data_IF_281676351201
#
_entry.id   IF_281676351201
#
_cell.length_a   1.000
_cell.length_b   1.000
_cell.length_c   1.000
_cell.angle_alpha   90.00
_cell.angle_beta   90.00
_cell.angle_gamma   90.00
#
_symmetry.space_group_name_H-M   'P 1'
#
loop_
_entity.id
_entity.type
_entity.pdbx_description
1 polymer ?
#
# COMPACT_ATOMS: atom_id res chain seq x y z
N UNK A 1 34.37 74.69 25.53
CA UNK A 1 35.98 74.15 26.57
C UNK A 1 35.05 73.97 27.58
N UNK A 2 35.77 73.03 28.12
CA UNK A 2 35.92 72.40 29.31
C UNK A 2 34.90 71.52 30.45
N UNK A 3 34.86 70.95 31.19
CA UNK A 3 35.82 69.90 31.21
C UNK A 3 34.97 69.03 32.92
N UNK A 4 35.08 67.54 32.53
CA UNK A 4 35.35 66.61 32.87
C UNK A 4 34.63 66.55 34.87
N UNK A 5 34.54 65.05 34.68
CA UNK A 5 35.20 64.47 35.77
C UNK A 5 34.08 63.48 37.29
N UNK A 6 34.53 62.25 36.74
CA UNK A 6 34.23 61.37 38.06
C UNK A 6 33.37 61.21 38.88
N UNK A 7 33.01 59.62 39.75
CA UNK A 7 33.39 58.76 39.46
C UNK A 7 31.82 57.66 40.37
N UNK A 8 32.21 56.86 40.65
CA UNK A 8 32.29 55.68 41.81
C UNK A 8 31.11 55.44 41.93
N UNK A 9 31.07 53.68 41.85
CA UNK A 9 30.25 52.53 43.15
C UNK A 9 28.96 52.63 42.82
N UNK A 10 28.13 50.86 42.60
CA UNK A 10 28.89 49.98 43.69
C UNK A 10 28.13 48.83 43.35
N UNK A 11 28.94 47.92 43.22
CA UNK A 11 28.11 46.47 43.81
C UNK A 11 26.66 46.20 44.39
N UNK A 12 26.16 45.39 43.75
CA UNK A 12 25.68 44.51 44.11
C UNK A 12 25.31 42.77 43.11
N UNK A 13 25.79 41.62 43.68
CA UNK A 13 25.96 40.73 43.37
C UNK A 13 24.83 40.10 43.10
N UNK A 14 24.06 39.83 41.54
CA UNK A 14 22.77 38.75 41.72
C UNK A 14 23.46 37.73 41.04
N UNK A 15 23.58 36.82 41.93
CA UNK A 15 23.79 34.88 42.02
C UNK A 15 22.69 34.47 41.03
N UNK A 16 22.60 34.36 39.62
CA UNK A 16 21.27 33.16 39.16
C UNK A 16 22.27 32.26 37.89
N UNK A 17 22.64 31.53 38.61
CA UNK A 17 22.96 29.48 37.99
C UNK A 17 21.73 29.25 37.41
N UNK A 18 22.31 30.12 35.94
CA UNK A 18 21.40 29.37 34.46
C UNK A 18 22.07 28.46 34.52
N UNK A 19 21.89 27.10 35.07
CA UNK A 19 22.55 26.25 34.71
C UNK A 19 22.67 25.93 32.48
N UNK A 20 23.26 25.88 32.03
CA UNK A 20 23.67 25.44 30.43
C UNK A 20 23.25 24.12 30.46
N UNK A 21 22.28 23.43 30.46
CA UNK A 21 22.08 22.20 30.08
C UNK A 21 22.07 21.90 28.75
N UNK A 22 23.37 21.06 28.83
CA UNK A 22 23.78 20.38 27.32
C UNK A 22 22.95 19.95 27.10
N UNK A 23 22.69 20.01 25.68
CA UNK A 23 22.07 19.78 24.57
C UNK A 23 22.94 18.67 24.16
N UNK A 24 23.55 17.73 24.42
CA UNK A 24 24.00 16.80 23.86
C UNK A 24 23.30 15.88 23.22
N UNK A 25 23.48 15.71 21.92
CA UNK A 25 22.80 15.53 20.83
C UNK A 25 22.06 13.55 21.21
N UNK A 26 20.97 13.93 20.87
CA UNK A 26 20.50 12.01 20.88
C UNK A 26 20.05 12.10 19.58
N UNK A 27 21.05 11.77 18.67
CA UNK A 27 20.54 10.64 17.71
C UNK A 27 18.95 10.14 17.05
N UNK A 28 18.95 11.05 16.07
CA UNK A 28 17.57 11.14 15.35
C UNK A 28 17.81 9.05 14.75
N UNK A 29 17.31 8.63 16.20
CA UNK A 29 16.94 7.40 15.98
C UNK A 29 15.35 6.66 15.60
N UNK A 30 14.79 6.61 14.10
CA UNK A 30 14.15 6.14 13.45
C UNK A 30 14.44 4.69 14.08
N UNK A 31 13.41 4.44 14.98
CA UNK A 31 13.35 2.84 15.33
C UNK A 31 13.65 1.87 14.70
N UNK A 32 14.26 1.01 14.36
CA UNK A 32 14.92 0.15 13.59
C UNK A 32 13.84 -0.87 13.36
N UNK A 33 13.25 -1.11 12.59
CA UNK A 33 12.12 -2.33 12.23
C UNK A 33 12.38 -2.90 13.05
N UNK A 34 11.04 -3.69 13.85
CA UNK A 34 11.31 -4.81 14.71
C UNK A 34 10.99 -6.11 13.87
N UNK A 35 11.60 -7.24 14.64
CA UNK A 35 11.65 -8.19 13.97
C UNK A 35 9.92 -8.73 13.42
N UNK A 36 8.95 -8.59 13.82
CA UNK A 36 7.86 -8.75 13.39
C UNK A 36 7.90 -7.85 12.28
N UNK A 37 8.48 -6.23 11.95
CA UNK A 37 7.70 -5.51 11.01
C UNK A 37 8.60 -5.60 9.73
N UNK A 38 9.83 -6.54 10.14
CA UNK A 38 10.17 -6.99 8.98
C UNK A 38 9.76 -8.65 8.73
N UNK A 39 9.32 -9.61 9.23
CA UNK A 39 8.17 -10.21 8.67
C UNK A 39 6.61 -10.26 7.84
N UNK A 40 6.30 -8.81 8.22
CA UNK A 40 5.24 -8.33 7.71
C UNK A 40 5.40 -7.42 6.59
N UNK A 41 6.98 -7.13 5.91
CA UNK A 41 7.37 -6.45 5.03
C UNK A 41 7.61 -7.51 4.10
N UNK A 42 8.67 -8.72 4.60
CA UNK A 42 8.76 -10.04 3.55
C UNK A 42 7.42 -10.70 3.18
N UNK A 43 6.51 -10.86 4.24
CA UNK A 43 4.88 -11.38 3.88
C UNK A 43 4.47 -10.38 2.56
N UNK A 44 4.08 -9.06 2.90
CA UNK A 44 3.69 -8.03 1.54
C UNK A 44 4.62 -8.50 0.78
N UNK A 45 5.74 -8.10 0.33
CA UNK A 45 6.29 -8.16 -0.44
C UNK A 45 6.04 -9.48 -1.39
N UNK A 46 6.12 -10.87 -0.68
CA UNK A 46 6.04 -12.02 -1.17
C UNK A 46 3.97 -12.21 -2.39
N UNK A 47 3.25 -11.30 -1.25
CA UNK A 47 1.97 -11.21 -1.60
C UNK A 47 2.29 -10.25 -2.98
N UNK A 48 2.68 -9.22 -3.23
CA UNK A 48 2.56 -8.43 -3.84
C UNK A 48 3.21 -9.28 -5.37
N UNK A 49 4.15 -9.95 -5.13
CA UNK A 49 5.06 -10.55 -6.32
C UNK A 49 4.08 -11.82 -7.05
N UNK A 50 3.10 -12.47 -6.08
CA UNK A 50 2.04 -13.23 -6.24
C UNK A 50 1.11 -12.92 -7.03
N UNK A 51 0.64 -11.62 -6.74
CA UNK A 51 -0.33 -10.61 -7.31
C UNK A 51 -0.01 -10.19 -8.75
N UNK A 52 1.46 -9.29 -9.17
CA UNK A 52 1.92 -9.21 -9.83
C UNK A 52 1.94 -10.43 -10.88
N UNK A 53 2.01 -11.50 -10.56
CA UNK A 53 2.04 -12.52 -11.51
C UNK A 53 0.93 -13.33 -11.71
N UNK A 54 0.08 -13.13 -11.05
CA UNK A 54 -1.43 -13.92 -11.37
C UNK A 54 -2.06 -12.85 -12.31
N UNK A 55 -1.85 -11.68 -11.75
CA UNK A 55 -2.53 -10.54 -12.81
C UNK A 55 -1.90 -10.34 -14.15
N UNK A 56 -0.67 -10.52 -14.74
CA UNK A 56 0.71 -10.38 -15.41
C UNK A 56 -0.63 -12.08 -16.23
N UNK A 57 -0.60 -12.90 -15.80
CA UNK A 57 -1.02 -13.91 -16.74
C UNK A 57 -2.63 -14.26 -16.73
N UNK A 58 -3.17 -13.10 -16.15
CA UNK A 58 -4.43 -13.16 -16.31
C UNK A 58 -4.85 -11.93 -17.36
N UNK A 59 -3.91 -11.22 -17.89
CA UNK A 59 -3.70 -10.69 -18.74
C UNK A 59 -3.46 -11.06 -20.65
N UNK A 60 -2.50 -11.84 -20.50
CA UNK A 60 -1.76 -12.59 -21.10
C UNK A 60 -2.67 -13.28 -22.13
N UNK A 61 -3.52 -13.95 -21.03
CA UNK A 61 -4.89 -14.91 -21.82
C UNK A 61 -6.34 -14.31 -22.17
N UNK A 62 -6.18 -12.96 -21.83
CA UNK A 62 -7.49 -11.98 -22.09
C UNK A 62 -8.30 -12.20 -21.50
N UNK A 63 -8.43 -12.92 -20.05
CA UNK A 63 -9.54 -13.32 -18.86
C UNK A 63 -9.35 -11.96 -18.06
N UNK A 64 -8.38 -11.40 -17.94
CA UNK A 64 -8.62 -9.67 -17.31
C UNK A 64 -9.80 -9.27 -18.08
N UNK A 65 -9.99 -9.11 -19.29
CA UNK A 65 -10.97 -7.74 -19.92
C UNK A 65 -12.20 -8.72 -19.51
N UNK A 66 -12.53 -9.98 -19.82
CA UNK A 66 -13.64 -10.61 -20.10
C UNK A 66 -14.00 -10.71 -17.96
N UNK A 67 -13.35 -10.98 -17.40
CA UNK A 67 -13.80 -10.88 -15.81
C UNK A 67 -14.49 -8.90 -15.52
N UNK A 68 -13.38 -7.85 -16.44
CA UNK A 68 -13.96 -6.62 -16.59
C UNK A 68 -15.12 -6.12 -17.27
N UNK A 69 -15.95 -6.95 -18.20
CA UNK A 69 -16.96 -6.99 -18.59
C UNK A 69 -18.15 -7.83 -18.22
N UNK A 70 -17.59 -9.30 -17.58
CA UNK A 70 -18.61 -9.50 -16.43
C UNK A 70 -18.72 -8.70 -15.37
N UNK A 71 -18.02 -7.85 -14.70
CA UNK A 71 -18.11 -7.28 -13.30
C UNK A 71 -18.97 -6.07 -13.72
N UNK A 72 -18.73 -5.52 -15.40
CA UNK A 72 -19.82 -4.38 -15.18
C UNK A 72 -21.37 -5.05 -15.24
N UNK A 73 -21.58 -5.67 -15.82
CA UNK A 73 -22.59 -6.54 -16.08
C UNK A 73 -23.65 -6.47 -15.19
N UNK A 74 -22.22 -7.19 -14.00
CA UNK A 74 -23.37 -7.42 -12.34
C UNK A 74 -23.19 -6.04 -11.74
N UNK A 75 -22.55 -5.52 -11.91
CA UNK A 75 -22.84 -3.73 -10.95
C UNK A 75 -23.71 -3.13 -11.71
N UNK A 76 -24.21 -3.42 -13.67
CA UNK A 76 -25.43 -2.71 -13.99
C UNK A 76 -27.09 -3.37 -13.52
N UNK A 77 -26.72 -4.71 -13.04
CA UNK A 77 -28.02 -5.24 -12.52
C UNK A 77 -28.31 -4.74 -11.02
N UNK A 78 -27.13 -5.03 -10.38
CA UNK A 78 -27.41 -4.52 -9.06
C UNK A 78 -27.70 -2.56 -8.93
N UNK A 79 -27.66 -2.20 -9.91
CA UNK A 79 -28.06 -0.44 -10.01
C UNK A 79 -26.57 0.50 -9.34
N UNK A 80 -25.70 -1.02 -9.40
CA UNK A 80 -24.71 0.50 -8.30
C UNK A 80 -24.12 1.29 -9.13
N UNK A 81 -24.26 1.88 -10.11
CA UNK A 81 -24.19 3.39 -11.01
C UNK A 81 -25.06 4.08 -10.22
N UNK A 82 -26.70 3.85 -9.72
CA UNK A 82 -27.39 4.37 -9.41
C UNK A 82 -27.07 5.20 -7.68
N UNK A 83 -26.35 4.35 -7.35
CA UNK A 83 -25.97 4.41 -5.62
C UNK A 83 -24.41 4.99 -5.98
N UNK A 84 -23.86 5.08 -6.79
CA UNK A 84 -22.61 6.35 -6.88
C UNK A 84 -22.91 7.30 -7.14
N UNK A 85 -23.96 7.36 -7.77
CA UNK A 85 -24.77 8.72 -8.67
C UNK A 85 -25.53 9.41 -7.36
N UNK A 86 -25.54 9.15 -6.48
CA UNK A 86 -26.52 9.46 -5.06
C UNK A 86 -25.26 9.83 -4.18
N UNK A 87 -24.21 9.06 -4.14
CA UNK A 87 -23.19 9.36 -3.58
C UNK A 87 -22.65 10.65 -3.63
N UNK A 88 -22.04 10.51 -4.86
CA UNK A 88 -21.41 12.17 -5.84
C UNK A 88 -22.54 13.16 -5.91
N UNK A 89 -23.29 13.22 -5.80
CA UNK A 89 -24.66 14.26 -5.53
C UNK A 89 -24.64 14.85 -4.56
N UNK A 90 -24.52 13.66 -2.98
CA UNK A 90 -24.34 14.06 -1.49
C UNK A 90 -22.93 14.48 -1.38
N UNK A 91 -22.05 14.50 -2.29
CA UNK A 91 -20.77 15.08 -1.71
C UNK A 91 -20.94 16.87 -1.88
N UNK A 92 -21.26 16.80 -3.82
CA UNK A 92 -21.58 17.87 -4.16
C UNK A 92 -22.10 18.80 -3.48
N UNK A 93 -22.87 18.32 -2.97
CA UNK A 93 -24.37 19.00 -2.32
C UNK A 93 -23.53 19.63 -0.65
N UNK A 94 -22.64 18.58 0.12
CA UNK A 94 -22.14 18.99 1.01
C UNK A 94 -21.11 20.06 0.88
N UNK A 95 -20.20 19.89 -0.31
CA UNK A 95 -18.86 20.85 -0.36
C UNK A 95 -19.29 22.05 -1.08
N UNK A 96 -20.51 21.99 -2.04
CA UNK A 96 -20.63 23.10 -3.14
C UNK A 96 -19.99 23.46 -4.07
N UNK A 97 -19.84 24.46 -4.98
CA UNK A 97 -19.47 24.84 -6.16
C UNK A 97 -18.09 24.50 -6.13
N UNK A 98 -17.05 24.11 -5.20
CA UNK A 98 -15.77 24.51 -5.43
C UNK A 98 -15.34 23.41 -5.22
N UNK A 99 -15.98 21.77 -5.70
CA UNK A 99 -15.13 20.46 -5.73
C UNK A 99 -15.02 20.05 -7.09
N UNK A 100 -13.49 19.50 -6.72
CA UNK A 100 -12.66 19.34 -8.15
C UNK A 100 -13.01 17.61 -8.16
N UNK A 101 -12.68 17.60 -9.52
CA UNK A 101 -12.91 16.16 -10.24
C UNK A 101 -11.93 14.89 -9.15
N UNK A 102 -10.98 15.45 -8.67
CA UNK A 102 -9.91 14.74 -7.55
C UNK A 102 -10.45 13.93 -6.26
N UNK A 103 -11.22 14.89 -5.53
CA UNK A 103 -12.08 15.00 -4.52
C UNK A 103 -12.85 14.18 -4.64
N UNK A 104 -13.82 14.46 -5.65
CA UNK A 104 -14.95 13.52 -5.93
C UNK A 104 -14.33 12.01 -5.63
N UNK A 105 -13.11 11.77 -6.83
CA UNK A 105 -13.55 10.98 -7.33
C UNK A 105 -12.27 10.03 -6.17
N UNK A 106 -11.70 10.73 -5.27
CA UNK A 106 -10.73 9.87 -3.94
C UNK A 106 -12.38 9.73 -2.96
N UNK A 107 -13.11 10.89 -2.65
CA UNK A 107 -14.54 10.30 -2.49
C UNK A 107 -15.21 8.90 -2.47
N UNK A 108 -15.22 9.33 -4.09
CA UNK A 108 -16.39 8.11 -4.60
C UNK A 108 -15.45 6.49 -4.36
N UNK A 109 -13.85 6.70 -4.25
CA UNK A 109 -13.37 5.40 -4.57
C UNK A 109 -13.13 4.99 -3.19
N UNK A 110 -13.31 5.63 -2.16
CA UNK A 110 -13.49 4.71 -0.59
C UNK A 110 -14.97 4.51 -0.44
N UNK A 111 -15.66 5.33 -0.92
CA UNK A 111 -17.22 4.99 -0.16
C UNK A 111 -17.80 4.37 -0.97
N UNK A 112 -17.85 4.03 -2.43
CA UNK A 112 -18.55 3.52 -3.77
C UNK A 112 -18.33 2.00 -3.52
N UNK A 113 -16.56 1.19 -2.96
CA UNK A 113 -15.93 0.32 -2.35
C UNK A 113 -16.96 0.04 -1.39
N UNK A 114 -16.83 0.15 -1.12
CA UNK A 114 -18.15 -0.55 0.60
C UNK A 114 -19.38 -0.58 0.03
N UNK A 115 -20.41 0.09 -0.48
CA UNK A 115 -21.30 -0.80 -1.06
C UNK A 115 -21.23 -1.51 -2.50
N UNK A 116 -19.92 -1.99 -2.56
CA UNK A 116 -19.94 -3.13 -3.57
C UNK A 116 -20.68 -4.28 -3.19
N UNK A 117 -22.10 -4.92 -3.09
CA UNK A 117 -22.37 -6.08 -2.55
C UNK A 117 -21.81 -7.05 -2.63
N UNK A 118 -21.50 -7.81 -1.58
CA UNK A 118 -20.72 -9.21 -1.48
C UNK A 118 -20.73 -10.22 -2.31
N UNK A 119 -22.29 -10.71 -2.65
CA UNK A 119 -22.18 -11.30 -4.08
C UNK A 119 -21.37 -10.87 -5.31
N UNK A 120 -21.16 -9.73 -5.72
CA UNK A 120 -20.94 -9.59 -6.31
C UNK A 120 -19.20 -9.93 -6.70
N UNK A 121 -18.35 -9.75 -5.16
CA UNK A 121 -17.61 -9.70 -4.81
C UNK A 121 -17.00 -11.44 -4.82
N UNK A 122 -17.45 -12.09 -4.02
CA UNK A 122 -17.32 -13.02 -3.93
C UNK A 122 -17.56 -14.19 -5.32
N UNK A 123 -18.23 -14.12 -6.11
CA UNK A 123 -18.51 -14.00 -7.71
C UNK A 123 -17.18 -13.56 -8.51
N UNK A 124 -16.57 -12.68 -8.51
CA UNK A 124 -15.79 -11.93 -9.12
C UNK A 124 -14.53 -12.97 -8.77
N UNK A 125 -14.59 -13.41 -7.32
CA UNK A 125 -12.61 -13.72 -6.93
C UNK A 125 -13.00 -15.68 -6.94
N UNK A 126 -14.35 -16.11 -7.05
CA UNK A 126 -14.46 -17.12 -7.32
C UNK A 126 -14.06 -17.49 -9.27
N UNK A 127 -14.37 -16.64 -9.73
CA UNK A 127 -14.05 -16.64 -11.40
C UNK A 127 -12.55 -16.75 -11.18
N UNK A 128 -12.06 -15.68 -10.59
CA UNK A 128 -10.32 -15.41 -10.78
C UNK A 128 -9.50 -16.52 -10.16
N UNK A 129 -10.36 -17.27 -8.87
CA UNK A 129 -10.09 -18.89 -8.66
C UNK A 129 -9.97 -19.51 -9.63
N UNK A 130 -10.93 -19.87 -10.39
CA UNK A 130 -11.40 -20.83 -11.50
C UNK A 130 -10.45 -20.70 -12.74
N UNK A 131 -10.09 -19.44 -12.98
CA UNK A 131 -9.06 -19.70 -14.56
C UNK A 131 -7.93 -19.31 -13.64
N UNK A 132 -7.33 -19.37 -12.66
CA UNK A 132 -5.83 -19.81 -12.18
C UNK A 132 -6.06 -21.18 -11.88
N UNK A 133 -6.83 -21.37 -10.79
CA UNK A 133 -6.54 -23.14 -11.12
C UNK A 133 -7.05 -24.29 -11.89
N UNK A 134 -8.06 -23.65 -12.74
CA UNK A 134 -8.58 -24.43 -14.02
C UNK A 134 -7.39 -24.96 -14.94
N UNK A 135 -5.93 -23.93 -14.74
CA UNK A 135 -4.89 -23.97 -15.26
C UNK A 135 -3.29 -24.34 -14.68
N UNK A 136 -3.84 -24.41 -13.56
CA UNK A 136 -2.65 -25.66 -13.06
C UNK A 136 -2.21 -26.57 -13.93
N UNK A 137 -1.17 -26.38 -14.86
CA UNK A 137 -0.72 -27.31 -15.60
C UNK A 137 -0.01 -28.40 -14.76
N UNK A 138 0.14 -29.49 -14.60
CA UNK A 138 1.17 -29.93 -13.53
C UNK A 138 2.58 -30.11 -13.88
N UNK A 139 3.08 -29.06 -14.64
CA UNK A 139 4.12 -29.09 -14.87
C UNK A 139 5.46 -28.10 -14.28
N UNK A 140 5.18 -27.46 -13.56
CA UNK A 140 5.60 -26.81 -12.09
C UNK A 140 5.88 -27.89 -11.22
N UNK A 141 5.49 -28.97 -10.84
CA UNK A 141 6.46 -29.58 -9.88
C UNK A 141 6.75 -31.14 -10.17
N UNK A 142 7.71 -31.04 -11.57
CA UNK A 142 8.92 -31.65 -11.85
C UNK A 142 9.78 -31.39 -11.15
N UNK A 143 10.69 -31.57 -10.29
CA UNK A 143 12.41 -32.10 -9.79
C UNK A 143 12.40 -31.82 -11.65
N UNK A 144 13.40 -31.12 -11.69
CA UNK A 144 14.44 -31.98 -12.96
C UNK A 144 15.20 -33.29 -12.77
N UNK A 145 14.37 -34.23 -12.98
CA UNK A 145 15.26 -35.19 -12.68
C UNK A 145 17.30 -35.14 -13.32
N UNK A 146 17.75 -35.03 -12.23
CA UNK A 146 19.47 -35.09 -12.22
C UNK A 146 19.62 -36.43 -13.18
N UNK A 147 19.74 -36.36 -14.34
CA UNK A 147 20.48 -37.50 -15.02
C UNK A 147 21.78 -37.60 -14.59
N UNK A 148 22.08 -38.21 -13.42
CA UNK A 148 23.49 -39.45 -13.27
C UNK A 148 24.32 -40.23 -14.13
N UNK A 149 24.61 -39.66 -14.63
CA UNK A 149 25.47 -40.82 -15.62
C UNK A 149 26.36 -41.53 -14.85
N UNK A 150 25.59 -42.96 -15.22
CA UNK A 150 26.18 -44.19 -14.30
C UNK A 150 27.68 -44.36 -14.80
N UNK A 151 27.99 -44.60 -13.72
CA UNK A 151 29.09 -45.70 -13.85
C UNK A 151 28.83 -46.70 -14.28
N UNK A 152 29.45 -47.05 -15.66
CA UNK A 152 29.44 -48.71 -15.94
C UNK A 152 31.20 -48.58 -16.31
N UNK A 153 31.53 -49.83 -15.59
CA UNK A 153 32.86 -50.65 -15.63
C UNK A 153 33.28 -50.73 -17.09
N UNK A 154 34.74 -51.23 -17.49
CA UNK A 154 35.31 -51.75 -18.37
C UNK A 154 34.90 -53.27 -18.27
N UNK A 155 35.00 -54.06 -19.39
CA UNK A 155 35.70 -54.72 -19.38
C UNK A 155 35.88 -55.27 -20.81
N UNK A 156 37.28 -55.00 -21.55
CA UNK A 156 38.24 -56.33 -22.26
C UNK A 156 39.69 -55.84 -23.05
#
# INVERSE_FOLDING_TARGET
MESCSFAASSSTAFDDEYETSSNSCKESAYPEPTRHDKELQEEKEKLERITRTVKKKLIANGEMDRLRGEARERLLEVEWNSVVVAKCREFISQHGKGVTYKQLYDYCKEHCMEHVPKSVKDYLLKKVVASYEGRKNPEILRPKEVKEPEEDNEPK
#
